data_IF_449162866260
#
_entry.id   IF_449162866260
#
_cell.length_a   1.000
_cell.length_b   1.000
_cell.length_c   1.000
_cell.angle_alpha   90.00
_cell.angle_beta   90.00
_cell.angle_gamma   90.00
#
_symmetry.space_group_name_H-M   'P 1'
#
loop_
_entity.id
_entity.type
_entity.pdbx_description
1 polymer ?
#
# COMPACT_ATOMS: atom_id res chain seq x y z
N UNK A 1 16.48 -32.28 14.57
CA UNK A 1 16.19 -32.62 16.50
C UNK A 1 17.03 -32.43 16.86
N UNK A 2 16.96 -31.28 17.98
CA UNK A 2 18.06 -31.12 19.15
C UNK A 2 17.76 -32.37 20.35
N UNK A 3 18.92 -33.33 20.33
CA UNK A 3 18.13 -33.95 21.58
C UNK A 3 19.20 -34.04 22.63
N UNK A 4 18.86 -34.51 23.87
CA UNK A 4 19.81 -33.96 25.05
C UNK A 4 20.33 -35.21 25.25
N UNK A 5 22.06 -34.39 25.03
CA UNK A 5 23.15 -35.73 25.39
C UNK A 5 23.41 -36.63 26.87
N UNK A 6 22.57 -35.94 27.62
CA UNK A 6 22.61 -37.11 28.78
C UNK A 6 21.70 -37.99 28.90
N UNK A 7 20.35 -37.46 28.37
CA UNK A 7 19.12 -38.65 28.19
C UNK A 7 18.55 -39.13 27.16
N UNK A 8 18.70 -38.48 25.90
CA UNK A 8 17.97 -38.72 24.72
C UNK A 8 16.72 -38.14 24.64
N UNK A 9 16.34 -37.44 25.56
CA UNK A 9 15.24 -36.76 25.39
C UNK A 9 15.02 -35.62 24.47
N UNK A 10 13.93 -35.14 24.54
CA UNK A 10 13.61 -33.62 23.53
C UNK A 10 13.68 -32.44 24.11
N UNK A 11 14.73 -31.80 23.87
CA UNK A 11 15.10 -30.40 24.04
C UNK A 11 13.83 -29.18 23.90
N UNK A 12 13.34 -28.88 24.63
CA UNK A 12 12.56 -27.73 24.59
C UNK A 12 13.25 -26.24 24.61
N UNK A 13 12.95 -25.32 23.64
CA UNK A 13 13.69 -23.83 23.52
C UNK A 13 13.01 -23.08 24.35
N UNK A 14 13.57 -22.38 25.24
CA UNK A 14 12.52 -20.92 25.90
C UNK A 14 13.38 -20.01 25.38
N UNK A 15 12.63 -19.44 24.48
CA UNK A 15 13.38 -18.39 23.39
C UNK A 15 13.84 -16.99 23.95
N UNK A 16 12.88 -16.42 25.48
CA UNK A 16 13.23 -15.61 26.07
C UNK A 16 14.14 -15.78 27.28
N UNK A 17 15.06 -16.96 27.39
CA UNK A 17 15.42 -16.92 28.44
C UNK A 17 16.78 -17.19 27.78
N UNK A 18 17.07 -18.18 26.26
CA UNK A 18 17.97 -18.29 25.59
C UNK A 18 18.70 -19.62 26.20
N UNK A 19 17.77 -20.72 26.84
CA UNK A 19 17.75 -21.67 27.46
C UNK A 19 16.99 -22.98 26.55
N UNK A 20 17.65 -24.27 26.49
CA UNK A 20 16.60 -25.12 25.73
C UNK A 20 17.02 -26.43 27.05
N UNK A 21 15.53 -26.31 27.32
CA UNK A 21 15.12 -27.64 28.43
C UNK A 21 15.02 -29.56 28.03
N UNK A 22 15.88 -29.89 28.40
CA UNK A 22 15.32 -31.08 28.27
C UNK A 22 13.88 -31.85 29.05
N UNK A 23 13.01 -32.27 28.51
CA UNK A 23 11.20 -32.47 29.17
C UNK A 23 11.92 -33.84 30.35
N UNK A 24 13.42 -34.54 29.59
CA UNK A 24 13.02 -36.14 30.40
C UNK A 24 14.27 -35.80 31.51
N UNK A 25 15.01 -34.82 31.38
CA UNK A 25 16.36 -34.64 32.50
C UNK A 25 16.67 -33.28 33.30
N UNK A 26 15.47 -32.62 32.76
CA UNK A 26 15.55 -30.81 33.38
C UNK A 26 17.04 -30.52 33.11
N UNK A 27 17.87 -31.05 32.05
CA UNK A 27 18.95 -30.43 32.12
C UNK A 27 18.58 -28.99 31.11
N UNK A 28 19.25 -28.10 31.13
CA UNK A 28 19.58 -26.93 30.49
C UNK A 28 20.94 -26.70 30.27
N UNK A 29 20.89 -26.14 28.24
CA UNK A 29 21.84 -25.75 27.84
C UNK A 29 21.20 -24.10 27.04
N UNK A 30 22.66 -23.34 27.29
CA UNK A 30 22.31 -22.20 27.06
C UNK A 30 22.90 -22.40 25.83
N UNK A 31 21.03 -21.37 24.60
CA UNK A 31 21.59 -21.16 23.16
C UNK A 31 21.80 -19.45 22.79
N UNK A 32 22.47 -19.13 21.94
CA UNK A 32 22.33 -17.80 21.23
C UNK A 32 21.10 -18.28 20.94
N UNK A 33 20.19 -17.40 21.18
CA UNK A 33 19.26 -16.58 20.29
C UNK A 33 19.95 -15.49 19.74
N UNK A 34 20.13 -15.32 18.33
CA UNK A 34 20.56 -14.52 17.09
C UNK A 34 18.73 -13.74 17.28
N UNK A 35 18.90 -12.96 17.82
CA UNK A 35 18.22 -11.80 17.25
C UNK A 35 18.94 -11.18 16.42
N UNK A 36 17.88 -11.21 15.27
CA UNK A 36 18.45 -10.74 14.05
C UNK A 36 17.75 -9.16 13.94
N UNK A 37 18.26 -8.22 15.05
CA UNK A 37 18.71 -6.80 14.54
C UNK A 37 19.02 -6.91 13.33
N UNK A 38 18.01 -6.03 12.41
CA UNK A 38 19.02 -5.43 11.14
C UNK A 38 20.39 -5.02 11.70
N UNK A 39 21.01 -4.96 11.58
CA UNK A 39 22.22 -4.65 11.23
C UNK A 39 22.58 -3.75 10.18
N UNK A 40 22.94 -2.31 10.16
CA UNK A 40 22.83 -1.22 8.87
C UNK A 40 23.92 -1.56 8.04
N UNK A 41 24.89 -2.62 8.32
CA UNK A 41 25.70 -2.60 7.31
C UNK A 41 25.34 -4.12 6.12
N UNK A 42 24.67 -4.01 6.62
CA UNK A 42 24.32 -5.65 5.24
C UNK A 42 23.07 -4.86 4.45
N UNK A 43 23.26 -5.61 2.89
CA UNK A 43 22.20 -4.65 2.09
C UNK A 43 21.27 -5.52 2.05
N UNK A 44 20.25 -4.68 2.57
CA UNK A 44 18.71 -5.41 2.83
C UNK A 44 18.25 -6.58 1.94
N UNK A 45 18.03 -8.10 1.99
CA UNK A 45 17.92 -8.84 1.12
C UNK A 45 16.66 -7.96 -0.05
N UNK A 46 16.62 -8.25 -1.45
CA UNK A 46 16.03 -7.23 -2.31
C UNK A 46 15.09 -7.24 -2.29
N UNK A 47 14.26 -8.31 -1.71
CA UNK A 47 12.52 -8.21 -1.53
C UNK A 47 12.28 -7.87 -0.21
N UNK A 48 13.21 -7.53 0.90
CA UNK A 48 12.87 -6.84 1.73
C UNK A 48 12.71 -5.47 1.51
N UNK A 49 13.69 -4.95 0.14
CA UNK A 49 13.90 -3.20 0.48
C UNK A 49 12.84 -3.03 -0.82
N UNK A 50 12.44 -3.64 -1.32
CA UNK A 50 11.57 -3.85 -2.66
C UNK A 50 9.81 -3.37 -1.87
N UNK A 51 9.49 -4.04 -0.90
CA UNK A 51 8.85 -3.92 0.27
C UNK A 51 8.38 -2.95 0.98
N UNK A 52 9.64 -2.86 1.63
CA UNK A 52 9.84 -1.47 2.14
C UNK A 52 9.30 -0.12 1.30
N UNK A 53 10.29 -0.07 0.15
CA UNK A 53 9.93 1.21 -0.60
C UNK A 53 8.41 1.19 -1.04
N UNK A 54 7.73 0.23 -1.47
CA UNK A 54 6.28 -0.41 -1.83
C UNK A 54 5.31 0.39 -1.03
N UNK A 55 5.66 0.03 0.30
CA UNK A 55 4.66 0.27 1.50
C UNK A 55 4.97 1.69 1.95
N UNK A 56 6.07 2.28 1.98
CA UNK A 56 6.21 3.79 1.96
C UNK A 56 5.19 4.20 0.81
N UNK A 57 5.37 4.13 -0.52
CA UNK A 57 4.84 4.85 -1.35
C UNK A 57 3.30 4.77 -1.77
N UNK A 58 2.68 3.25 -0.59
CA UNK A 58 1.60 2.81 -0.82
C UNK A 58 0.12 4.22 0.58
N UNK A 59 1.24 4.33 1.53
CA UNK A 59 1.15 5.52 2.65
C UNK A 59 0.94 7.10 1.75
N UNK A 60 1.75 6.94 1.27
CA UNK A 60 1.66 8.39 0.43
C UNK A 60 0.79 8.45 -0.66
N UNK A 61 0.15 7.40 -1.02
CA UNK A 61 -1.13 7.13 -1.99
C UNK A 61 -2.48 7.51 -0.96
N UNK A 62 -2.39 6.97 -0.05
CA UNK A 62 -3.39 7.30 0.78
C UNK A 62 -3.13 8.39 1.58
N UNK A 63 -2.13 9.21 1.70
CA UNK A 63 -2.14 10.55 2.31
C UNK A 63 -2.82 11.77 1.38
N UNK A 64 -2.13 11.34 -0.11
CA UNK A 64 -2.81 12.39 -1.22
C UNK A 64 -3.94 12.15 -1.57
N UNK A 65 -4.96 10.83 -1.54
CA UNK A 65 -6.25 10.18 -1.86
C UNK A 65 -6.98 11.58 -0.85
N UNK A 66 -6.59 11.16 0.35
CA UNK A 66 -7.25 11.92 1.33
C UNK A 66 -6.93 13.35 2.00
N UNK A 67 -6.03 14.06 0.91
CA UNK A 67 -5.60 15.34 0.76
C UNK A 67 -5.03 15.60 2.14
N UNK A 68 -4.15 14.44 2.86
CA UNK A 68 -3.85 14.63 3.99
C UNK A 68 -2.20 14.93 4.15
N UNK A 69 -1.36 14.93 2.35
CA UNK A 69 -0.09 15.17 2.67
C UNK A 69 0.68 16.86 2.75
N UNK A 70 1.71 17.00 3.11
CA UNK A 70 1.98 18.16 3.65
C UNK A 70 2.49 18.69 2.29
N UNK A 71 2.68 18.64 0.88
CA UNK A 71 2.96 19.08 -0.44
C UNK A 71 2.30 20.59 -0.23
N UNK A 72 3.71 21.81 -0.04
CA UNK A 72 3.49 22.53 -0.25
C UNK A 72 3.05 23.45 -2.00
N UNK A 73 1.91 23.71 -1.97
CA UNK A 73 1.56 24.54 -3.36
C UNK A 73 1.70 26.22 -3.09
N UNK A 74 2.03 26.97 -4.05
CA UNK A 74 1.91 28.18 -4.38
C UNK A 74 0.63 28.65 -4.34
N UNK A 75 0.31 29.62 -3.32
CA UNK A 75 -0.80 30.50 -3.39
C UNK A 75 -1.25 30.94 -4.51
N UNK A 76 -0.18 31.50 -5.50
CA UNK A 76 -0.45 31.64 -7.16
C UNK A 76 -0.79 31.17 -8.11
N UNK A 77 -0.44 29.45 -7.95
CA UNK A 77 -0.99 27.96 -8.58
C UNK A 77 -2.71 28.08 -8.29
N UNK A 78 -2.91 28.18 -6.93
CA UNK A 78 -4.50 28.01 -6.17
C UNK A 78 -5.15 29.01 -6.97
N UNK A 79 -4.86 30.56 -6.79
CA UNK A 79 -4.92 31.65 -7.81
C UNK A 79 -5.63 31.44 -8.77
N UNK A 80 -4.87 31.31 -9.47
CA UNK A 80 -4.59 30.93 -11.35
C UNK A 80 -5.76 29.73 -11.61
N UNK A 81 -5.98 28.79 -10.64
CA UNK A 81 -7.22 27.94 -10.63
C UNK A 81 -8.18 28.25 -10.59
N UNK A 82 -8.62 29.11 -9.29
CA UNK A 82 -9.70 30.19 -8.96
C UNK A 82 -9.81 30.96 -10.48
N UNK A 83 -9.04 31.33 -10.60
CA UNK A 83 -9.10 32.42 -11.81
C UNK A 83 -10.14 31.51 -13.26
N UNK A 84 -9.36 30.65 -13.93
CA UNK A 84 -9.41 29.66 -14.57
C UNK A 84 -10.93 29.00 -14.43
N UNK A 85 -11.36 28.19 -13.14
CA UNK A 85 -12.56 28.25 -12.82
C UNK A 85 -13.55 29.12 -13.01
N UNK A 86 -13.45 30.31 -12.90
CA UNK A 86 -14.21 31.41 -12.75
C UNK A 86 -14.60 32.11 -14.61
N UNK A 87 -13.35 31.49 -15.63
CA UNK A 87 -13.38 31.89 -16.80
C UNK A 87 -14.21 30.85 -17.41
N UNK A 88 -14.21 29.71 -16.67
CA UNK A 88 -14.69 28.87 -17.30
C UNK A 88 -16.29 28.34 -17.06
N UNK A 89 -16.67 29.76 -15.98
CA UNK A 89 -18.09 29.48 -15.36
C UNK A 89 -18.06 28.13 -14.28
N UNK A 90 -17.59 27.49 -13.67
CA UNK A 90 -17.50 26.23 -13.51
C UNK A 90 -18.18 26.04 -12.25
N UNK A 91 -19.38 25.24 -11.45
CA UNK A 91 -19.36 25.13 -10.01
C UNK A 91 -18.45 24.46 -9.42
N UNK A 92 -18.55 24.75 -8.32
CA UNK A 92 -17.37 23.91 -7.50
C UNK A 92 -18.28 22.30 -7.26
N UNK A 93 -19.17 22.25 -7.44
CA UNK A 93 -20.17 20.86 -7.02
C UNK A 93 -19.43 20.33 -8.48
N UNK A 94 -19.75 20.62 -9.67
CA UNK A 94 -19.38 19.58 -10.89
C UNK A 94 -17.72 19.89 -11.19
N UNK A 95 -16.27 20.13 -10.07
CA UNK A 95 -15.05 19.92 -10.18
C UNK A 95 -15.07 18.65 -9.79
N UNK A 96 -14.69 17.79 -10.86
CA UNK A 96 -14.62 16.29 -10.86
C UNK A 96 -12.61 16.44 -10.71
N UNK A 97 -12.02 15.30 -10.41
CA UNK A 97 -10.97 14.81 -10.40
C UNK A 97 -10.04 14.87 -12.36
N UNK A 98 -11.13 14.78 -12.92
CA UNK A 98 -10.45 15.14 -14.98
C UNK A 98 -10.23 16.23 -14.57
N UNK A 99 -11.37 17.23 -14.40
CA UNK A 99 -11.72 18.67 -14.65
C UNK A 99 -10.60 19.26 -14.01
N UNK A 100 -10.13 19.47 -12.44
CA UNK A 100 -9.38 19.57 -12.06
C UNK A 100 -7.93 19.38 -13.01
N UNK A 101 -7.94 18.16 -13.27
CA UNK A 101 -6.30 17.70 -14.05
C UNK A 101 -6.59 18.72 -15.72
N UNK A 102 -7.44 18.48 -16.19
CA UNK A 102 -7.73 19.60 -17.60
C UNK A 102 -7.42 21.07 -17.35
N UNK A 103 -7.85 21.28 -15.95
CA UNK A 103 -7.38 23.30 -16.16
C UNK A 103 -5.80 22.60 -15.36
N UNK A 104 -5.28 22.07 -15.00
CA UNK A 104 -4.14 22.11 -14.30
C UNK A 104 -3.08 21.52 -15.69
N UNK A 105 -3.68 21.29 -16.95
CA UNK A 105 -3.01 21.00 -18.47
C UNK A 105 -2.92 22.34 -18.73
N UNK A 106 -4.45 23.07 -19.13
CA UNK A 106 -4.32 24.38 -19.73
C UNK A 106 -3.44 25.25 -19.02
N UNK A 107 -3.15 25.16 -17.70
CA UNK A 107 -2.27 26.27 -16.57
C UNK A 107 -0.94 26.11 -17.05
N UNK A 108 -0.60 24.74 -17.79
CA UNK A 108 0.87 24.08 -17.68
C UNK A 108 1.73 23.66 -16.26
N UNK A 109 0.68 22.95 -15.51
CA UNK A 109 0.85 23.21 -14.11
C UNK A 109 0.65 21.03 -14.07
N UNK A 110 1.52 20.57 -14.60
CA UNK A 110 1.62 18.87 -14.91
C UNK A 110 2.11 18.43 -13.28
N UNK A 111 2.91 19.20 -12.62
CA UNK A 111 3.61 18.40 -11.35
C UNK A 111 2.02 18.69 -10.56
N UNK A 112 1.17 18.97 -10.46
CA UNK A 112 0.46 18.94 -9.21
C UNK A 112 -0.39 18.27 -9.42
N UNK A 113 -0.50 17.19 -10.79
CA UNK A 113 -1.37 16.19 -11.08
C UNK A 113 -2.13 14.87 -9.94
N UNK A 114 -1.07 15.05 -9.03
CA UNK A 114 -1.05 14.16 -8.33
C UNK A 114 -1.94 14.52 -6.78
N UNK A 115 -1.72 16.20 -6.76
CA UNK A 115 -2.30 16.78 -5.51
C UNK A 115 -3.45 16.95 -5.91
N UNK A 116 -4.05 16.59 -6.76
CA UNK A 116 -5.96 17.24 -7.26
C UNK A 116 -6.64 17.18 -6.05
N UNK A 117 -6.39 15.98 -5.40
CA UNK A 117 -7.58 16.13 -4.14
C UNK A 117 -6.98 17.71 -3.58
N UNK A 118 -5.86 17.51 -2.80
CA UNK A 118 -5.52 18.96 -1.86
C UNK A 118 -5.85 19.65 -2.31
N UNK A 119 -5.46 20.29 -3.81
CA UNK A 119 -6.34 21.56 -4.68
C UNK A 119 -8.04 21.71 -4.42
N UNK A 120 -8.59 20.42 -4.55
CA UNK A 120 -9.98 19.96 -4.50
C UNK A 120 -10.08 20.73 -2.71
N UNK A 121 -9.56 20.18 -2.27
CA UNK A 121 -9.77 20.61 -0.37
C UNK A 121 -9.45 22.11 -0.04
N UNK A 122 -7.93 22.61 -0.49
CA UNK A 122 -8.17 24.33 -1.06
C UNK A 122 -9.02 24.73 -1.11
N UNK A 123 -10.16 24.83 -2.17
CA UNK A 123 -10.84 25.28 -2.65
C UNK A 123 -12.47 24.92 -2.31
N UNK A 124 -12.53 24.15 -1.11
CA UNK A 124 -13.55 23.91 -0.27
C UNK A 124 -14.30 22.74 -0.57
N UNK A 125 -13.95 21.74 -1.28
CA UNK A 125 -14.74 20.32 -1.74
C UNK A 125 -13.33 19.92 -1.20
N UNK A 126 -14.02 18.85 -0.15
CA UNK A 126 -13.93 18.06 1.02
C UNK A 126 -13.24 16.70 0.23
N UNK A 127 -11.89 15.87 0.41
CA UNK A 127 -11.85 14.76 0.22
C UNK A 127 -12.50 13.57 0.93
N UNK A 128 -12.30 12.75 0.46
CA UNK A 128 -12.88 11.51 0.94
C UNK A 128 -11.79 10.77 2.17
N UNK A 129 -12.75 10.69 3.30
CA UNK A 129 -11.48 10.26 4.44
C UNK A 129 -12.06 8.80 5.36
N UNK A 130 -11.07 8.27 5.05
CA UNK A 130 -10.72 6.99 5.61
C UNK A 130 -10.54 6.97 7.26
N UNK A 131 -10.76 5.94 8.34
CA UNK A 131 -10.55 5.75 9.92
C UNK A 131 -8.96 5.58 9.98
N UNK A 132 -8.50 5.50 10.93
CA UNK A 132 -6.97 5.38 11.41
C UNK A 132 -6.76 3.89 10.87
N UNK A 133 -7.72 3.37 11.81
CA UNK A 133 -8.17 1.62 11.85
C UNK A 133 -8.34 1.01 10.33
N UNK A 134 -8.67 1.94 9.63
CA UNK A 134 -8.82 1.52 8.11
C UNK A 134 -7.31 1.68 7.39
N UNK A 135 -6.71 2.44 7.83
CA UNK A 135 -5.62 3.26 6.92
C UNK A 135 -4.46 2.08 7.53
N UNK A 136 -4.90 2.06 8.89
CA UNK A 136 -3.50 0.44 9.24
C UNK A 136 -4.19 -1.34 8.54
N UNK A 137 -5.55 -0.85 8.65
CA UNK A 137 -6.42 -2.40 8.22
C UNK A 137 -5.62 -2.65 6.35
N UNK A 138 -5.54 -1.57 5.76
CA UNK A 138 -5.26 -1.44 4.61
C UNK A 138 -3.43 -1.53 4.34
N UNK A 139 -3.04 -0.82 5.21
CA UNK A 139 -1.51 -1.40 5.29
C UNK A 139 -0.76 -2.55 5.12
N UNK A 140 -1.71 -3.40 6.76
CA UNK A 140 -1.08 -4.23 6.79
C UNK A 140 -1.65 -5.86 5.30
N UNK A 141 -2.81 -5.60 5.02
CA UNK A 141 -3.37 -6.22 3.87
C UNK A 141 -2.20 -5.80 2.35
N UNK A 142 -1.88 -4.38 2.55
CA UNK A 142 -0.66 -4.43 1.60
C UNK A 142 0.81 -4.87 1.95
N UNK A 143 1.53 -5.43 3.20
CA UNK A 143 2.13 -6.01 3.16
C UNK A 143 1.96 -7.34 3.40
N UNK A 144 0.67 -7.69 3.56
CA UNK A 144 0.90 -9.54 2.67
C UNK A 144 0.64 -9.80 1.46
N UNK A 145 -0.04 -9.14 0.38
CA UNK A 145 0.39 -9.28 -0.89
C UNK A 145 1.67 -8.97 -1.57
N UNK A 146 3.35 -8.89 -0.77
CA UNK A 146 4.09 -8.57 -0.61
C UNK A 146 4.55 -9.71 -1.49
N UNK A 147 4.44 -10.99 -0.64
CA UNK A 147 5.51 -12.34 -0.80
C UNK A 147 4.99 -12.78 -1.99
N UNK A 148 2.98 -12.69 -2.35
CA UNK A 148 2.48 -13.40 -3.45
C UNK A 148 2.68 -12.99 -4.37
N UNK A 149 2.70 -11.61 -4.46
CA UNK A 149 2.98 -10.75 -5.78
C UNK A 149 4.55 -11.21 -6.27
N UNK A 150 5.26 -11.27 -5.51
CA UNK A 150 6.48 -11.75 -5.88
C UNK A 150 6.70 -12.82 -6.51
N UNK A 151 6.07 -13.54 -5.92
CA UNK A 151 5.68 -15.40 -6.90
C UNK A 151 5.53 -15.37 -8.15
N UNK A 152 3.73 -14.31 -7.92
CA UNK A 152 2.78 -14.64 -9.07
C UNK A 152 3.14 -13.29 -10.25
N UNK A 153 4.11 -12.58 -10.22
CA UNK A 153 4.45 -11.54 -11.16
C UNK A 153 5.27 -12.17 -12.04
N UNK A 154 4.64 -12.20 -13.46
CA UNK A 154 5.46 -12.15 -14.52
C UNK A 154 6.74 -11.79 -14.65
N UNK A 155 7.36 -12.59 -15.36
CA UNK A 155 9.26 -12.37 -15.18
C UNK A 155 9.54 -11.15 -16.07
N UNK A 156 8.18 -10.65 -17.25
CA UNK A 156 8.21 -10.00 -18.58
C UNK A 156 8.12 -8.49 -17.68
N UNK A 157 7.63 -8.65 -16.73
CA UNK A 157 6.79 -7.59 -15.90
C UNK A 157 7.79 -6.61 -14.50
N UNK A 158 8.16 -5.87 -14.65
CA UNK A 158 9.25 -5.34 -13.24
C UNK A 158 8.36 -4.30 -12.62
N UNK A 159 6.99 -3.80 -12.91
CA UNK A 159 6.34 -2.91 -11.85
C UNK A 159 5.41 -3.88 -11.23
N UNK A 160 5.17 -2.88 -10.25
CA UNK A 160 4.63 -3.45 -9.07
C UNK A 160 2.82 -3.41 -9.50
N UNK A 161 2.09 -3.71 -9.19
CA UNK A 161 0.59 -3.86 -9.65
C UNK A 161 0.23 -1.88 -9.03
N UNK A 162 -0.62 -1.16 -9.75
CA UNK A 162 -1.52 0.16 -10.28
C UNK A 162 -1.53 -0.04 -8.45
N UNK A 163 -1.44 1.59 -7.77
CA UNK A 163 -1.58 1.08 -6.75
C UNK A 163 -2.96 1.73 -6.06
N UNK A 164 -3.60 2.34 -7.06
CA UNK A 164 -5.18 2.31 -6.97
C UNK A 164 -6.21 1.33 -7.09
N UNK A 165 -5.76 0.56 -7.70
CA UNK A 165 -6.05 -0.66 -8.01
C UNK A 165 -5.99 -1.82 -7.23
N UNK A 166 -4.35 -2.44 -6.20
CA UNK A 166 -4.63 -2.70 -5.36
C UNK A 166 -5.71 -2.06 -4.15
N UNK A 167 -5.59 -0.55 -4.15
CA UNK A 167 -6.07 -0.04 -3.07
C UNK A 167 -8.32 -0.35 -3.46
N UNK A 168 -8.35 -0.31 -4.63
CA UNK A 168 -9.77 -0.62 -5.43
C UNK A 168 -9.94 -1.99 -4.48
N UNK A 169 -9.04 -3.17 -4.63
CA UNK A 169 -9.53 -4.42 -4.33
C UNK A 169 -8.99 -4.03 -3.25
N UNK A 170 -8.76 -3.94 -2.07
CA UNK A 170 -7.96 -4.36 -0.52
C UNK A 170 -9.83 -3.50 -0.04
N UNK A 171 -10.10 -2.61 -0.67
CA UNK A 171 -11.15 -1.55 -0.16
C UNK A 171 -12.81 -2.43 -0.54
N UNK A 172 -12.87 -2.90 -1.69
CA UNK A 172 -13.85 -4.01 -2.16
C UNK A 172 -13.43 -5.72 -1.41
N UNK A 173 -12.46 -6.08 -0.71
CA UNK A 173 -12.53 -6.89 -0.04
C UNK A 173 -13.34 -7.02 1.57
N UNK A 174 -12.81 -5.35 2.16
CA UNK A 174 -12.99 -5.10 3.15
C UNK A 174 -14.66 -4.47 3.35
N UNK A 175 -15.15 -4.74 1.97
CA UNK A 175 -16.44 -4.02 2.17
C UNK A 175 -16.70 -2.73 1.76
N UNK A 176 -15.86 -1.74 1.56
CA UNK A 176 -15.44 -0.53 1.94
C UNK A 176 -15.94 0.44 0.42
N UNK A 177 -17.12 0.25 -0.12
CA UNK A 177 -17.38 0.52 -1.23
C UNK A 177 -17.62 1.67 -1.65
N UNK A 178 -17.72 2.59 -0.77
CA UNK A 178 -18.04 4.06 -0.62
C UNK A 178 -17.00 4.99 -1.51
N UNK A 179 -15.71 4.44 -1.36
CA UNK A 179 -14.60 5.00 -1.78
C UNK A 179 -14.30 4.17 -3.46
N UNK A 180 -15.35 3.69 -3.97
CA UNK A 180 -14.31 2.80 -4.58
C UNK A 180 -14.71 3.85 -5.99
N UNK A 181 -16.03 4.97 -6.36
CA UNK A 181 -16.11 5.57 -7.22
C UNK A 181 -14.95 6.65 -7.20
N UNK A 182 -13.97 7.14 -6.75
CA UNK A 182 -13.50 7.90 -6.72
C UNK A 182 -11.52 7.07 -6.50
N UNK A 183 -11.51 6.53 -6.60
CA UNK A 183 -10.34 5.81 -7.40
C UNK A 183 -9.81 6.07 -8.99
N UNK A 184 -8.91 6.54 -9.27
CA UNK A 184 -8.76 6.96 -10.60
C UNK A 184 -7.85 5.31 -11.12
N UNK A 185 -8.99 4.17 -11.70
CA UNK A 185 -8.79 3.02 -12.18
C UNK A 185 -8.09 3.52 -13.28
N UNK A 186 -7.32 2.27 -14.22
CA UNK A 186 -6.71 2.21 -15.58
C UNK A 186 -8.18 2.86 -16.27
N UNK A 187 -7.34 3.53 -17.48
CA UNK A 187 -8.24 3.34 -18.61
C UNK A 187 -8.55 2.62 -19.57
N UNK A 188 -6.92 1.56 -19.83
CA UNK A 188 -7.01 0.33 -21.09
C UNK A 188 -7.64 -0.93 -20.08
N UNK A 189 -8.21 -1.73 -21.00
CA UNK A 189 -9.08 -2.98 -20.42
C UNK A 189 -7.84 -3.91 -20.41
N UNK A 190 -6.92 -3.54 -21.31
CA UNK A 190 -5.80 -4.89 -21.23
C UNK A 190 -5.26 -5.20 -19.95
N UNK A 191 -4.53 -3.93 -19.59
CA UNK A 191 -3.83 -3.41 -18.24
C UNK A 191 -5.06 -3.32 -16.96
N UNK A 192 -5.84 -4.47 -17.21
CA UNK A 192 -6.67 -4.10 -15.74
C UNK A 192 -7.05 -5.63 -15.81
N UNK A 193 -7.32 -6.47 -17.21
CA UNK A 193 -7.21 -7.77 -16.84
C UNK A 193 -5.91 -8.60 -16.17
N UNK A 194 -5.09 -7.69 -17.09
CA UNK A 194 -3.15 -8.02 -16.51
C UNK A 194 -3.46 -8.16 -15.05
N UNK A 195 -3.68 -7.31 -14.83
CA UNK A 195 -4.03 -6.89 -12.79
C UNK A 195 -4.81 -7.68 -12.25
N UNK A 196 -6.18 -7.87 -12.61
CA UNK A 196 -6.68 -8.98 -11.94
C UNK A 196 -6.51 -10.46 -12.20
N UNK A 197 -5.54 -10.68 -13.05
CA UNK A 197 -5.11 -12.20 -13.16
C UNK A 197 -4.22 -12.79 -12.13
N UNK A 198 -3.51 -11.28 -11.96
CA UNK A 198 -2.02 -11.44 -11.06
C UNK A 198 -2.99 -11.78 -9.40
N UNK A 199 -3.74 -10.62 -9.31
CA UNK A 199 -4.76 -10.57 -8.30
C UNK A 199 -5.39 -11.51 -7.82
N UNK A 200 -6.03 -12.76 -8.60
CA UNK A 200 -6.46 -13.96 -8.58
C UNK A 200 -5.53 -14.45 -8.11
N UNK A 201 -4.17 -14.50 -8.93
CA UNK A 201 -3.34 -15.37 -7.86
C UNK A 201 -2.73 -15.40 -6.18
N UNK A 202 -2.82 -13.81 -6.33
CA UNK A 202 -2.87 -13.45 -5.09
C UNK A 202 -3.84 -13.77 -3.73
N UNK A 203 -5.23 -13.44 -4.77
CA UNK A 203 -6.26 -14.11 -3.73
C UNK A 203 -6.21 -15.63 -3.06
N UNK A 204 -5.75 -16.12 -4.32
CA UNK A 204 -5.82 -17.47 -4.42
C UNK A 204 -4.60 -18.46 -3.02
N UNK A 205 -3.72 -17.92 -2.90
CA UNK A 205 -2.94 -17.85 -2.09
C UNK A 205 -3.19 -17.19 -0.79
N UNK A 206 -3.69 -16.16 -0.45
CA UNK A 206 -3.90 -15.92 0.62
C UNK A 206 -5.59 -16.33 1.16
N UNK A 207 -5.85 -17.13 0.24
CA UNK A 207 -7.43 -17.53 1.18
C UNK A 207 -8.54 -16.59 0.80
N UNK A 208 -8.12 -15.50 0.39
CA UNK A 208 -8.81 -14.50 -0.20
C UNK A 208 -10.23 -14.27 -1.21
N UNK A 209 -11.22 -13.65 -0.99
CA UNK A 209 -12.09 -13.78 -1.88
C UNK A 209 -11.94 -12.89 -3.55
N UNK A 210 -12.24 -13.75 -4.14
CA UNK A 210 -11.75 -13.04 -5.93
C UNK A 210 -13.05 -12.04 -6.67
N UNK A 211 -13.14 -10.73 -6.19
CA UNK A 211 -13.99 -10.21 -6.92
C UNK A 211 -13.17 -10.04 -8.50
N UNK A 212 -14.20 -9.98 -9.60
CA UNK A 212 -13.63 -9.82 -10.56
C UNK A 212 -13.84 -8.34 -11.19
N UNK A 213 -13.38 -7.52 -11.52
CA UNK A 213 -13.19 -6.24 -12.00
C UNK A 213 -14.72 -5.75 -13.13
N UNK A 214 -14.31 -6.88 -13.63
CA UNK A 214 -15.37 -6.55 -15.12
C UNK A 214 -16.11 -7.43 -14.91
#
# INVERSE_FOLDING_TARGET
>A
HDVCEKCSGELIPISHEGVMVCNGCSTQKEFLVEHEKPSYKEPPKEVCFYAYKRINHFREILAQFQAKETTQIPPDVITNIKTQIRKERLSLSKLTNRKAKDILKKLGYNKYYEHIPFIKDKLGIKPPVMSPELEETLCSLFMDIQKPYAKHCPDDRVNFLNYYYVLYKMCELLGETQFLPFFPMLKDPVKRIEQDEIWKKICCELHWEFVPTI
#
